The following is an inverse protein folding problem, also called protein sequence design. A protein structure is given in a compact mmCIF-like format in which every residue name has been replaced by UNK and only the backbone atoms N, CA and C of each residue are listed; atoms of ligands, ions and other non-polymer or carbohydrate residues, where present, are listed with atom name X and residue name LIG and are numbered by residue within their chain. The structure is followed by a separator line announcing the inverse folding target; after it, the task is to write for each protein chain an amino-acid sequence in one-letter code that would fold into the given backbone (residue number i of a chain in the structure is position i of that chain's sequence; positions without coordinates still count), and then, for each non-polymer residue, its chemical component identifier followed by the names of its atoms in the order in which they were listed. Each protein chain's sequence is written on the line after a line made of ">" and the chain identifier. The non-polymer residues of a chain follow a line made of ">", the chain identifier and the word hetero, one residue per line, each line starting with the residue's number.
data_IF_605463455369
#
_entry.id   IF_605463455369
#
_cell.length_a   1.000
_cell.length_b   1.000
_cell.length_c   1.000
_cell.angle_alpha   90.00
_cell.angle_beta   90.00
_cell.angle_gamma   90.00
#
_symmetry.space_group_name_H-M   'P 1'
#
loop_
_entity.id
_entity.type
_entity.pdbx_description
1 polymer ?
#
# COMPACT_ATOMS: atom_id res chain seq x y z
N UNK A 1 -9.28 35.72 -1.15
CA UNK A 1 -10.41 34.67 -0.96
C UNK A 1 -10.70 34.50 -2.68
N UNK A 2 -10.87 34.98 -3.40
CA UNK A 2 -11.43 35.08 -4.64
C UNK A 2 -10.83 34.23 -5.46
N UNK A 3 -9.25 35.07 -5.32
CA UNK A 3 -7.89 34.28 -6.66
C UNK A 3 -7.87 32.68 -6.03
N UNK A 4 -8.01 32.58 -5.03
CA UNK A 4 -8.08 30.89 -4.30
C UNK A 4 -8.71 30.54 -5.31
N UNK A 5 -10.09 30.85 -5.24
CA UNK A 5 -11.59 29.98 -5.66
C UNK A 5 -11.21 29.99 -7.19
N UNK A 6 -11.17 31.20 -7.69
CA UNK A 6 -10.91 31.07 -9.45
C UNK A 6 -9.75 30.27 -9.60
N UNK A 7 -8.80 29.98 -8.85
CA UNK A 7 -7.10 29.15 -9.10
C UNK A 7 -7.77 28.05 -8.87
N UNK A 8 -8.03 27.48 -7.89
CA UNK A 8 -7.76 26.09 -7.56
C UNK A 8 -9.39 25.22 -7.09
N UNK A 9 -10.19 25.84 -7.38
CA UNK A 9 -11.47 25.55 -6.81
C UNK A 9 -12.29 24.49 -8.11
N UNK A 10 -11.82 24.35 -9.28
CA UNK A 10 -12.14 23.74 -10.85
C UNK A 10 -10.47 22.12 -10.45
N UNK A 11 -9.65 22.13 -9.24
CA UNK A 11 -8.48 21.27 -9.02
C UNK A 11 -8.57 20.50 -7.97
N UNK A 12 -9.55 21.18 -7.09
CA UNK A 12 -10.13 20.31 -5.88
C UNK A 12 -11.42 19.84 -5.81
N UNK A 13 -11.55 18.37 -5.90
CA UNK A 13 -13.04 17.27 -5.68
C UNK A 13 -13.64 18.40 -4.11
N UNK A 14 -14.50 19.34 -4.30
CA UNK A 14 -14.90 19.90 -3.01
C UNK A 14 -16.26 19.45 -3.54
N UNK A 15 -17.10 19.00 -2.36
CA UNK A 15 -18.97 18.49 -2.65
C UNK A 15 -19.48 20.05 -2.84
N UNK A 16 -20.47 19.84 -3.47
CA UNK A 16 -21.42 21.46 -4.15
C UNK A 16 -21.57 22.18 -2.70
N UNK A 17 -21.90 21.54 -1.89
CA UNK A 17 -22.51 22.51 -0.22
C UNK A 17 -21.30 23.21 0.16
N UNK A 18 -20.09 22.70 -0.07
CA UNK A 18 -18.62 23.03 0.54
C UNK A 18 -18.14 24.25 -0.45
N UNK A 19 -18.49 24.24 -1.79
CA UNK A 19 -17.95 25.10 -2.93
C UNK A 19 -18.91 26.20 -2.37
N UNK A 20 -20.42 26.13 -2.27
CA UNK A 20 -21.55 27.10 -2.30
C UNK A 20 -21.20 28.00 -1.08
N UNK A 21 -20.99 27.72 0.18
CA UNK A 21 -20.19 27.93 1.13
C UNK A 21 -19.41 29.27 1.07
N UNK A 22 -18.11 28.10 0.55
CA UNK A 22 -16.89 29.01 0.27
C UNK A 22 -16.78 30.19 -0.99
N UNK A 23 -17.53 29.86 -1.61
CA UNK A 23 -18.17 30.96 -3.19
C UNK A 23 -18.99 32.19 -2.51
N UNK A 24 -20.27 31.75 -1.36
CA UNK A 24 -20.76 32.55 -0.75
C UNK A 24 -19.70 34.09 0.24
N UNK A 25 -18.83 33.42 1.02
CA UNK A 25 -18.03 33.91 1.88
C UNK A 25 -17.27 35.17 1.42
N UNK A 26 -16.33 34.60 -0.29
CA UNK A 26 -15.59 35.22 -0.82
C UNK A 26 -15.82 36.29 -1.48
N UNK A 27 -17.29 36.06 -1.72
CA UNK A 27 -18.29 37.13 -2.14
C UNK A 27 -18.77 38.30 -1.33
N UNK A 28 -18.87 38.11 -0.22
CA UNK A 28 -19.32 39.17 1.16
C UNK A 28 -18.08 39.93 1.40
N UNK A 29 -16.82 39.51 0.92
CA UNK A 29 -15.54 40.32 1.58
C UNK A 29 -15.23 39.98 2.70
N UNK A 30 -16.36 39.37 3.70
CA UNK A 30 -15.73 39.21 5.20
C UNK A 30 -15.42 37.62 4.71
N UNK A 31 -14.08 37.23 5.64
CA UNK A 31 -14.10 35.50 5.58
C UNK A 31 -14.10 34.87 6.65
N UNK A 32 -15.13 34.60 6.46
CA UNK A 32 -15.65 33.25 8.27
C UNK A 32 -14.82 32.50 7.56
N UNK A 33 -14.06 31.88 8.74
CA UNK A 33 -13.71 30.37 9.07
C UNK A 33 -14.41 29.54 9.22
N UNK A 34 -15.87 29.69 9.79
CA UNK A 34 -16.73 28.79 9.62
C UNK A 34 -17.44 28.46 8.58
N UNK A 35 -17.65 28.78 7.45
CA UNK A 35 -17.78 28.49 6.44
C UNK A 35 -17.03 27.85 5.60
N UNK A 36 -15.89 28.11 5.76
CA UNK A 36 -14.47 27.29 5.10
C UNK A 36 -14.58 25.87 5.70
N UNK A 37 -15.04 25.58 7.03
CA UNK A 37 -14.57 24.53 7.92
C UNK A 37 -14.77 23.24 6.80
N UNK A 38 -16.20 23.31 6.34
CA UNK A 38 -16.50 21.96 5.63
C UNK A 38 -15.53 21.19 4.44
N UNK A 39 -14.91 22.75 3.54
CA UNK A 39 -14.19 22.48 2.69
C UNK A 39 -12.76 22.38 3.05
N UNK A 40 -12.04 22.37 4.09
CA UNK A 40 -10.68 22.40 4.95
C UNK A 40 -10.93 20.66 4.88
N UNK A 41 -12.16 20.73 5.65
CA UNK A 41 -12.47 18.94 6.04
C UNK A 41 -11.99 18.05 5.11
N UNK A 42 -12.83 18.09 3.73
CA UNK A 42 -13.04 17.13 2.60
C UNK A 42 -11.48 17.73 2.20
N UNK A 43 -10.68 18.52 1.96
CA UNK A 43 -9.24 18.69 1.36
C UNK A 43 -8.65 17.84 2.21
N UNK A 44 -8.55 17.62 3.58
CA UNK A 44 -7.84 16.84 4.63
C UNK A 44 -7.95 15.68 3.97
N UNK A 45 -9.15 15.12 4.39
CA UNK A 45 -9.72 13.76 3.86
C UNK A 45 -9.58 13.36 2.78
N UNK A 46 -9.32 14.34 1.29
CA UNK A 46 -8.39 14.11 0.22
C UNK A 46 -7.13 13.46 0.09
N UNK A 47 -6.53 14.88 1.15
CA UNK A 47 -4.73 14.67 1.36
C UNK A 47 -4.63 13.05 1.85
N UNK A 48 -5.38 12.62 3.32
CA UNK A 48 -5.04 11.62 3.72
C UNK A 48 -5.52 10.41 3.46
N UNK A 49 -6.71 10.43 2.84
CA UNK A 49 -7.25 9.14 2.04
C UNK A 49 -6.57 8.99 0.68
N UNK A 50 -6.50 9.85 -0.24
CA UNK A 50 -5.71 9.90 -1.80
C UNK A 50 -4.18 10.23 -1.79
N UNK A 51 -4.16 11.38 -1.56
CA UNK A 51 -2.98 12.06 -2.18
C UNK A 51 -1.42 11.62 -1.14
N UNK A 52 -1.82 11.67 -0.17
CA UNK A 52 -1.07 10.83 0.93
C UNK A 52 -0.20 9.51 0.49
N UNK A 53 -1.51 8.23 0.51
CA UNK A 53 -1.14 7.13 -0.18
C UNK A 53 -0.55 7.40 -1.16
N UNK A 54 -1.04 7.95 -2.25
CA UNK A 54 -0.06 7.88 -3.94
C UNK A 54 1.10 8.48 -3.47
N UNK A 55 1.43 9.75 -2.67
CA UNK A 55 2.90 10.00 -2.97
C UNK A 55 4.08 9.10 -1.66
N UNK A 56 3.19 8.07 -0.93
CA UNK A 56 3.64 6.96 -0.27
C UNK A 56 4.42 6.15 -0.85
N UNK A 57 3.40 5.56 -1.83
CA UNK A 57 3.89 4.68 -3.22
C UNK A 57 4.93 5.87 -4.41
N UNK A 58 5.11 6.58 -4.36
CA UNK A 58 5.93 7.33 -5.55
C UNK A 58 7.37 7.28 -4.84
N UNK A 59 7.93 7.31 -6.65
CA UNK A 59 9.66 7.23 -6.57
C UNK A 59 9.94 7.98 -5.50
N UNK A 60 9.66 9.62 -5.82
CA UNK A 60 10.47 10.57 -4.87
C UNK A 60 10.17 10.31 -3.51
N UNK A 61 9.47 9.67 -2.85
CA UNK A 61 9.17 9.06 -1.14
C UNK A 61 10.28 8.20 -1.03
N UNK A 62 10.16 7.40 -1.92
CA UNK A 62 11.01 5.98 -2.06
C UNK A 62 12.89 6.23 -1.76
N UNK A 63 12.99 7.78 -3.08
CA UNK A 63 14.46 8.37 -2.84
C UNK A 63 14.85 8.77 -1.45
N UNK A 64 14.11 9.59 -1.27
CA UNK A 64 13.97 10.27 0.04
C UNK A 64 14.62 9.47 1.46
N UNK A 65 13.41 8.05 1.19
CA UNK A 65 13.68 6.79 2.30
C UNK A 65 14.73 6.56 1.85
N UNK A 66 15.40 6.26 1.20
CA UNK A 66 16.44 5.81 0.45
C UNK A 66 17.47 6.95 0.87
N UNK A 67 17.90 7.74 0.60
CA UNK A 67 18.50 8.82 1.20
C UNK A 67 18.82 9.10 2.41
N UNK A 68 17.95 8.78 3.29
CA UNK A 68 17.50 8.97 4.40
C UNK A 68 17.69 7.12 5.89
N UNK A 69 18.10 6.37 5.00
CA UNK A 69 18.15 4.54 5.10
C UNK A 69 19.70 4.57 5.85
N UNK A 70 19.66 4.52 7.42
CA UNK A 70 20.70 4.10 7.67
C UNK A 70 21.37 2.53 7.60
N UNK A 71 22.69 2.62 7.23
CA UNK A 71 23.56 1.41 6.51
C UNK A 71 23.35 0.39 7.43
N UNK A 72 23.24 0.70 8.79
CA UNK A 72 22.74 -1.09 9.85
C UNK A 72 21.40 -1.42 9.56
N UNK A 73 20.41 -0.17 9.34
CA UNK A 73 19.20 -0.85 8.87
C UNK A 73 19.40 -1.96 7.50
N UNK A 74 19.80 -1.61 7.02
CA UNK A 74 20.12 -2.40 5.38
C UNK A 74 20.75 -3.78 5.61
N UNK A 75 21.91 -3.77 6.51
CA UNK A 75 22.82 -4.60 6.93
C UNK A 75 21.94 -6.02 7.60
N UNK A 76 21.25 -5.32 8.84
CA UNK A 76 20.03 -6.58 9.29
C UNK A 76 19.22 -7.08 8.37
N UNK A 77 18.85 -6.76 6.98
CA UNK A 77 18.44 -7.19 6.15
C UNK A 77 19.17 -8.79 5.60
N UNK A 78 20.40 -8.85 5.94
CA UNK A 78 21.57 -10.00 5.84
C UNK A 78 21.03 -11.55 6.56
N UNK A 79 20.31 -11.23 7.78
CA UNK A 79 20.28 -11.60 8.27
C UNK A 79 18.78 -12.18 8.90
N UNK A 80 17.97 -10.72 8.89
CA UNK A 80 16.35 -10.59 9.04
C UNK A 80 15.56 -10.39 8.08
N UNK A 81 14.64 -11.47 7.22
CA UNK A 81 13.96 -11.16 6.49
C UNK A 81 12.35 -10.16 6.86
N UNK A 82 12.58 -10.50 8.09
CA UNK A 82 11.17 -10.06 8.52
C UNK A 82 11.40 -8.43 8.69
N UNK A 83 12.65 -8.12 8.70
CA UNK A 83 13.09 -6.68 8.86
C UNK A 83 13.38 -6.18 7.75
N UNK A 84 13.54 -6.90 6.22
CA UNK A 84 13.64 -6.63 4.80
C UNK A 84 12.26 -6.25 4.19
N UNK A 85 11.31 -7.20 4.65
CA UNK A 85 9.85 -7.16 4.23
C UNK A 85 9.10 -5.86 5.11
N UNK A 86 9.19 -5.25 6.19
CA UNK A 86 9.00 -5.02 7.07
C UNK A 86 9.59 -3.04 6.18
N UNK A 87 10.58 -2.92 6.06
CA UNK A 87 11.08 -2.02 5.32
C UNK A 87 10.85 -1.12 3.97
N UNK A 88 10.31 -0.13 3.71
CA UNK A 88 9.82 0.18 2.55
C UNK A 88 10.87 0.28 1.18
N UNK A 89 12.33 0.52 1.35
CA UNK A 89 13.32 0.40 0.95
C UNK A 89 13.76 -0.85 0.48
N UNK A 90 13.93 -1.42 1.78
CA UNK A 90 13.74 -3.26 1.40
C UNK A 90 13.21 -3.73 0.60
N UNK A 91 12.02 -3.76 0.68
CA UNK A 91 10.78 -3.94 -0.30
C UNK A 91 11.13 -3.43 -1.68
N UNK A 92 11.61 -2.40 -1.95
CA UNK A 92 11.25 -1.87 -3.27
C UNK A 92 12.71 -2.82 -4.10
N UNK A 93 14.13 -2.57 -3.02
CA UNK A 93 15.21 -3.36 -4.28
C UNK A 93 14.59 -4.65 -4.01
N UNK A 94 14.10 -5.76 -2.66
CA UNK A 94 13.93 -6.77 -3.30
C UNK A 94 13.08 -7.16 -4.30
N UNK A 95 11.78 -6.23 -4.53
CA UNK A 95 10.86 -6.63 -5.83
C UNK A 95 12.00 -6.29 -7.42
N UNK A 96 12.71 -5.06 -7.19
CA UNK A 96 13.51 -5.33 -8.28
C UNK A 96 14.39 -6.25 -8.59
N UNK A 97 15.07 -6.94 -7.84
CA UNK A 97 15.14 -8.40 -7.43
C UNK A 97 14.29 -9.36 -8.16
N UNK A 98 13.27 -9.91 -7.48
CA UNK A 98 12.34 -10.29 -7.76
C UNK A 98 11.68 -10.48 -9.01
N UNK A 99 11.90 -9.37 -9.75
CA UNK A 99 10.94 -9.10 -11.29
C UNK A 99 12.13 -9.60 -12.10
N UNK A 100 13.34 -9.52 -11.73
CA UNK A 100 14.93 -9.99 -12.99
C UNK A 100 14.31 -11.37 -12.64
N UNK A 101 13.81 -12.07 -12.13
CA UNK A 101 13.57 -13.54 -11.41
C UNK A 101 12.50 -14.13 -12.18
N UNK A 102 11.58 -13.03 -12.81
CA UNK A 102 9.78 -13.63 -12.63
C UNK A 102 9.25 -13.80 -11.56
N UNK A 103 9.67 -13.57 -10.22
CA UNK A 103 9.13 -13.69 -9.47
C UNK A 103 8.05 -12.93 -8.34
N UNK A 104 8.01 -12.00 -8.74
CA UNK A 104 7.75 -10.76 -8.35
C UNK A 104 6.21 -10.96 -7.75
N UNK A 105 4.97 -11.27 -8.11
CA UNK A 105 4.05 -11.95 -7.93
C UNK A 105 3.66 -12.48 -6.12
N UNK A 106 4.41 -13.19 -6.18
CA UNK A 106 4.66 -13.36 -4.25
C UNK A 106 4.60 -12.23 -3.27
N UNK A 107 5.28 -11.61 -3.87
CA UNK A 107 5.50 -10.03 -3.10
C UNK A 107 4.58 -9.03 -3.22
N UNK A 108 3.65 -9.32 -4.32
CA UNK A 108 2.76 -8.84 -4.85
C UNK A 108 1.40 -9.17 -3.71
N UNK A 109 1.41 -9.91 -3.83
CA UNK A 109 0.29 -11.07 -2.60
C UNK A 109 0.61 -10.75 -1.56
N UNK A 110 1.84 -11.05 -0.97
CA UNK A 110 2.50 -10.39 0.52
C UNK A 110 1.91 -8.59 0.60
N UNK A 111 2.61 -8.01 0.01
CA UNK A 111 1.73 -6.88 0.33
C UNK A 111 0.03 -6.35 0.02
N UNK A 112 -0.54 -6.73 -1.18
CA UNK A 112 -1.92 -6.84 -0.74
C UNK A 112 -2.51 -7.59 0.18
N UNK A 113 -1.98 -8.43 0.94
CA UNK A 113 -2.64 -9.41 1.95
C UNK A 113 -2.59 -8.22 3.34
N UNK A 114 -1.05 -7.77 3.34
CA UNK A 114 -0.75 -6.44 4.40
C UNK A 114 -1.83 -5.24 4.21
N UNK A 115 -2.08 -4.80 3.16
CA UNK A 115 -2.93 -3.78 3.05
C UNK A 115 -4.51 -4.22 3.44
N UNK A 116 -5.02 -5.60 3.24
CA UNK A 116 -5.76 -5.94 3.79
C UNK A 116 -6.43 -6.11 5.18
N UNK A 117 -4.92 -6.76 5.70
CA UNK A 117 -4.83 -6.53 7.42
C UNK A 117 -5.21 -5.30 7.82
N UNK A 118 -4.72 -4.19 7.15
CA UNK A 118 -4.58 -3.17 7.60
C UNK A 118 -5.65 -2.47 7.71
N UNK A 119 -6.74 -2.95 6.49
CA UNK A 119 -7.91 -2.08 6.49
C UNK A 119 -8.77 -2.97 7.13
N UNK A 120 -8.68 -3.89 7.61
CA UNK A 120 -9.84 -5.28 8.53
C UNK A 120 -9.80 -4.42 10.03
N UNK A 121 -8.50 -3.75 10.33
CA UNK A 121 -7.93 -3.53 11.49
C UNK A 121 -8.81 -1.85 11.99
N UNK A 122 -8.50 -1.11 10.91
CA UNK A 122 -9.07 0.39 10.93
C UNK A 122 -10.64 0.79 10.75
N UNK A 123 -10.90 -0.52 9.73
CA UNK A 123 -12.24 -0.13 9.19
C UNK A 123 -13.19 -0.56 9.88
N UNK A 124 -14.74 0.02 10.26
CA UNK A 124 -15.70 0.17 11.01
C UNK A 124 -16.21 -1.17 10.36
N UNK A 125 -17.35 -1.89 11.18
CA UNK A 125 -17.58 -3.30 10.49
C UNK A 125 -19.17 -3.33 9.75
N UNK A 126 -19.26 -2.26 9.46
CA UNK A 126 -20.17 -1.40 8.38
C UNK A 126 -19.70 -1.94 6.91
N UNK A 127 -18.48 -1.73 6.76
CA UNK A 127 -17.66 -2.07 5.67
C UNK A 127 -17.48 -3.18 5.40
N UNK A 128 -17.97 -3.98 6.13
CA UNK A 128 -17.49 -5.30 5.47
C UNK A 128 -17.76 -5.99 3.65
N UNK A 129 -18.80 -5.32 3.29
CA UNK A 129 -19.35 -5.56 1.41
C UNK A 129 -18.00 -5.20 0.95
N UNK A 130 -16.96 -3.77 1.58
CA UNK A 130 -15.84 -3.59 0.58
C UNK A 130 -14.75 -4.78 1.48
N UNK A 131 -14.81 -5.24 2.44
CA UNK A 131 -13.65 -6.12 2.51
C UNK A 131 -14.20 -7.86 1.74
N UNK A 132 -14.98 -8.06 1.55
CA UNK A 132 -15.46 -8.76 0.51
C UNK A 132 -15.33 -9.16 -0.47
N UNK A 133 -15.80 -7.28 -1.19
CA UNK A 133 -15.11 -7.80 -2.42
C UNK A 133 -13.13 -7.43 -2.88
N UNK A 134 -12.36 -6.31 -1.54
CA UNK A 134 -10.85 -7.05 -1.88
C UNK A 134 -10.64 -8.00 -1.33
N UNK A 135 -11.22 -8.96 -0.77
CA UNK A 135 -10.81 -10.16 -0.73
C UNK A 135 -10.97 -11.50 -2.00
N UNK A 136 -12.16 -10.82 -2.62
CA UNK A 136 -12.39 -11.36 -3.77
C UNK A 136 -11.27 -10.94 -5.04
N UNK A 137 -11.08 -9.88 -5.37
CA UNK A 137 -10.03 -9.25 -5.98
C UNK A 137 -8.44 -9.75 -5.65
N UNK A 138 -8.12 -9.94 -4.59
CA UNK A 138 -7.08 -10.63 -4.34
C UNK A 138 -7.09 -11.93 -4.84
N UNK A 139 -8.23 -12.91 -4.37
CA UNK A 139 -8.17 -14.20 -4.90
C UNK A 139 -8.26 -14.06 -6.39
N UNK A 140 -9.04 -12.77 -7.05
CA UNK A 140 -8.74 -13.30 -8.77
C UNK A 140 -7.44 -12.89 -9.06
N UNK A 141 -6.92 -11.85 -8.66
CA UNK A 141 -5.61 -11.40 -9.48
C UNK A 141 -4.36 -12.92 -9.16
N UNK A 142 -4.44 -13.31 -7.58
CA UNK A 142 -3.25 -14.20 -7.27
C UNK A 142 -3.43 -15.53 -7.00
N UNK A 143 -4.54 -15.86 -6.79
CA UNK A 143 -4.80 -17.50 -6.55
C UNK A 143 -5.47 -17.85 -8.00
N UNK A 144 -6.25 -17.61 -8.79
CA UNK A 144 -6.42 -18.27 -10.03
C UNK A 144 -5.63 -18.16 -11.06
N UNK A 145 -6.11 -18.97 -12.11
CA UNK A 145 -5.12 -19.08 -13.15
C UNK A 145 -4.63 -18.13 -14.11
N UNK A 146 -3.58 -17.28 -14.04
CA UNK A 146 -3.56 -16.08 -14.86
C UNK A 146 -1.98 -15.72 -14.90
N UNK A 147 -2.01 -14.58 -15.18
CA UNK A 147 -0.49 -13.62 -15.33
C UNK A 147 0.05 -13.85 -14.41
N UNK A 148 -0.48 -13.44 -12.93
CA UNK A 148 0.32 -13.21 -11.67
C UNK A 148 -0.54 -13.97 -10.59
N UNK A 149 -0.67 -15.34 -11.34
CA UNK A 149 -0.98 -16.61 -10.13
C UNK A 149 0.11 -17.03 -9.66
N UNK A 150 0.04 -17.02 -8.43
CA UNK A 150 1.33 -17.29 -7.19
C UNK A 150 1.12 -18.59 -7.17
N UNK A 151 2.05 -19.98 -7.07
CA UNK A 151 2.54 -21.13 -6.96
C UNK A 151 1.91 -21.24 -5.39
N UNK A 152 0.87 -21.57 -4.96
CA UNK A 152 0.13 -22.28 -3.95
C UNK A 152 -0.28 -23.53 -3.80
N UNK A 153 -0.19 -24.27 -2.67
CA UNK A 153 -1.03 -25.43 -2.53
C UNK A 153 -2.40 -25.06 -2.63
N UNK A 154 -2.83 -26.53 -3.45
CA UNK A 154 -4.80 -26.45 -3.82
C UNK A 154 -5.46 -26.42 -2.68
N UNK A 155 -5.33 -26.85 -1.36
CA UNK A 155 -5.47 -26.87 -0.32
C UNK A 155 -5.71 -26.18 0.44
N UNK A 156 -4.72 -24.90 0.23
CA UNK A 156 -4.88 -23.48 0.82
C UNK A 156 -5.75 -22.05 0.02
N UNK A 157 -5.63 -23.11 -1.93
CA UNK A 157 -6.72 -21.99 -2.49
C UNK A 157 -7.85 -22.35 -2.21
N UNK A 158 -8.61 -23.44 -2.22
CA UNK A 158 -9.58 -24.04 -2.08
C UNK A 158 -10.22 -23.32 -0.13
N UNK A 159 -9.36 -23.54 0.85
CA UNK A 159 -9.50 -22.97 2.15
C UNK A 159 -10.21 -21.72 2.18
N UNK A 160 -9.26 -20.90 1.60
CA UNK A 160 -9.78 -19.74 1.22
C UNK A 160 -11.00 -19.20 0.70
N UNK A 161 -10.95 -19.53 -1.18
CA UNK A 161 -12.04 -19.45 -1.89
C UNK A 161 -13.61 -20.22 -0.60
N UNK A 162 -13.44 -21.21 -0.05
CA UNK A 162 -14.48 -22.07 0.69
C UNK A 162 -14.59 -20.94 2.02
N UNK A 163 -13.70 -19.99 2.78
CA UNK A 163 -14.28 -19.20 3.84
C UNK A 163 -15.31 -18.00 3.02
N UNK A 164 -14.71 -17.68 1.64
CA UNK A 164 -14.80 -15.85 1.41
C UNK A 164 -16.30 -16.80 0.92
N UNK A 165 -16.60 -17.64 0.36
CA UNK A 165 -17.87 -17.88 -0.39
C UNK A 165 -18.97 -18.00 0.67
N UNK A 166 -18.41 -18.60 1.83
CA UNK A 166 -19.67 -18.90 3.04
C UNK A 166 -19.78 -16.86 3.65
N UNK A 167 -19.10 -16.37 3.37
CA UNK A 167 -19.17 -14.65 4.57
C UNK A 167 -18.64 -14.64 5.28
N UNK A 168 -17.04 -15.65 5.38
CA UNK A 168 -16.25 -15.54 6.30
C UNK A 168 -14.99 -14.91 6.37
N UNK A 169 -15.12 -13.68 6.12
CA UNK A 169 -13.57 -13.28 5.68
C UNK A 169 -13.73 -12.57 7.23
N UNK A 170 -12.35 -12.74 7.69
CA UNK A 170 -11.68 -12.23 8.91
C UNK A 170 -10.09 -12.15 8.45
N UNK A 171 -9.62 -11.11 9.32
CA UNK A 171 -8.20 -10.53 9.39
C UNK A 171 -7.20 -11.85 8.84
N UNK A 172 -7.05 -12.77 9.81
CA UNK A 172 -6.54 -14.16 8.99
C UNK A 172 -6.63 -14.75 7.76
N UNK A 173 -7.83 -14.78 7.24
CA UNK A 173 -7.68 -14.98 5.88
C UNK A 173 -7.25 -16.11 5.00
N UNK A 174 -6.10 -15.00 5.11
CA UNK A 174 -4.70 -15.42 4.26
C UNK A 174 -3.37 -15.48 4.67
N UNK A 175 -3.53 -15.97 6.02
CA UNK A 175 -2.54 -16.18 6.56
C UNK A 175 -1.48 -17.47 6.23
N UNK A 176 -2.27 -18.95 6.03
CA UNK A 176 -1.59 -20.05 5.56
C UNK A 176 -0.93 -19.43 4.03
N UNK A 177 -1.59 -18.99 3.28
CA UNK A 177 -0.94 -18.25 1.57
C UNK A 177 0.75 -17.69 2.32
N UNK A 178 -0.02 -16.59 2.99
CA UNK A 178 1.32 -15.46 3.90
C UNK A 178 2.58 -16.78 3.78
N UNK A 179 2.14 -17.47 4.93
CA UNK A 179 3.15 -18.15 5.73
C UNK A 179 3.97 -19.18 4.11
N UNK A 180 3.40 -19.66 3.90
CA UNK A 180 3.64 -20.38 2.48
C UNK A 180 4.71 -19.58 1.22
N UNK A 181 4.13 -18.31 1.32
CA UNK A 181 4.98 -17.44 0.06
C UNK A 181 6.53 -16.85 0.97
N UNK A 182 6.41 -16.76 2.33
CA UNK A 182 7.49 -15.50 2.73
C UNK A 182 8.14 -17.47 3.30
N UNK A 183 7.79 -18.58 3.13
CA UNK A 183 8.63 -19.49 3.14
C UNK A 183 9.46 -19.82 1.62
N UNK A 184 8.76 -19.73 0.96
CA UNK A 184 9.37 -20.16 -0.61
C UNK A 184 10.10 -18.25 -1.10
N UNK A 185 10.04 -17.56 -0.42
CA UNK A 185 10.98 -15.85 -0.74
C UNK A 185 12.00 -16.75 0.08
N UNK A 186 12.11 -16.70 1.17
CA UNK A 186 13.32 -17.05 2.51
C UNK A 186 13.88 -17.98 1.83
N UNK A 187 13.45 -19.31 0.81
CA UNK A 187 14.64 -20.22 0.53
C UNK A 187 15.50 -20.40 -0.42
N UNK A 188 14.90 -19.40 -1.37
CA UNK A 188 15.56 -19.26 -2.70
C UNK A 188 15.80 -17.35 -3.11
N UNK A 189 15.07 -16.78 -3.18
CA UNK A 189 14.89 -15.51 -3.92
C UNK A 189 15.38 -14.41 -2.66
N UNK A 190 15.56 -14.44 -1.76
CA UNK A 190 16.18 -13.85 -0.45
C UNK A 190 17.53 -14.23 -0.55
N UNK A 191 18.18 -15.10 -0.41
CA UNK A 191 19.74 -15.75 -0.49
C UNK A 191 20.00 -15.24 -1.85
N UNK A 192 19.84 -15.33 -2.50
CA UNK A 192 19.89 -14.73 -4.29
C UNK A 192 19.96 -12.99 -4.09
N UNK A 193 19.37 -12.95 -3.52
CA UNK A 193 18.97 -11.60 -3.26
C UNK A 193 20.52 -10.94 -2.54
N UNK A 194 20.74 -11.16 -1.37
CA UNK A 194 21.50 -10.83 -0.40
C UNK A 194 23.11 -10.72 -1.02
N UNK A 195 22.85 -11.82 -2.39
CA UNK A 195 24.50 -11.71 -3.45
C UNK A 195 24.10 -11.12 -4.28
N UNK A 196 22.84 -10.41 -4.59
CA UNK A 196 22.96 -9.59 -5.70
C UNK A 196 23.48 -8.29 -6.30
N UNK A 197 23.74 -7.79 -7.05
CA UNK A 197 24.19 -6.46 -7.40
C UNK A 197 23.19 -5.31 -6.58
N UNK A 198 22.32 -5.61 -6.36
CA UNK A 198 20.73 -4.71 -6.27
C UNK A 198 21.46 -4.57 -4.76
N UNK A 199 21.10 -5.65 -4.21
CA UNK A 199 21.63 -5.48 -2.60
C UNK A 199 22.88 -4.71 -2.14
N UNK A 200 24.09 -5.46 -2.62
CA UNK A 200 25.62 -5.07 -2.62
C UNK A 200 25.68 -3.56 -2.90
N UNK A 201 25.07 -3.26 -4.08
CA UNK A 201 25.45 -1.11 -4.36
C UNK A 201 24.67 -1.07 -3.83
N UNK A 202 23.51 -0.87 -3.06
CA UNK A 202 22.80 -0.41 -2.16
C UNK A 202 23.85 -0.21 -0.44
N UNK A 203 24.05 -1.48 -0.22
CA UNK A 203 24.67 -1.42 1.27
C UNK A 203 26.32 -0.47 0.91
N UNK A 204 26.65 -0.74 -0.31
CA UNK A 204 28.07 0.31 -0.51
C UNK A 204 27.51 2.16 -0.86
N UNK A 205 26.28 2.20 -1.21
CA UNK A 205 25.76 3.35 -1.86
C UNK A 205 25.15 4.63 0.06
N UNK A 206 24.81 3.19 1.02
CA UNK A 206 24.60 4.15 2.14
C UNK A 206 25.90 4.12 2.90
N UNK A 207 26.13 5.50 2.73
CA UNK A 207 27.22 5.39 4.17
C UNK A 207 26.56 5.66 5.79
N UNK A 208 27.89 5.32 6.30
CA UNK A 208 27.54 5.26 7.60
C UNK A 208 27.11 6.97 8.74
#
# INVERSE_FOLDING_TARGET
>A
AQDIIEKYAVLVNLSAPSLAAILKSAKSGDIDMEDWAPAIKEVRLLLENDQFPRFRRSETYLTFLELILPREDAEIWSSNFDKLLANAVGRHHFRLFLRSIRAEENLRLWDAVVEFRVLMSTKKKTELKSMMTLAKDIISIFLREGANEVYLPYSIKEKIERRVANGLVAIDLFDEAIRHIEQALRNDPYVRFLLSPEYKNLCAKLTR
#
